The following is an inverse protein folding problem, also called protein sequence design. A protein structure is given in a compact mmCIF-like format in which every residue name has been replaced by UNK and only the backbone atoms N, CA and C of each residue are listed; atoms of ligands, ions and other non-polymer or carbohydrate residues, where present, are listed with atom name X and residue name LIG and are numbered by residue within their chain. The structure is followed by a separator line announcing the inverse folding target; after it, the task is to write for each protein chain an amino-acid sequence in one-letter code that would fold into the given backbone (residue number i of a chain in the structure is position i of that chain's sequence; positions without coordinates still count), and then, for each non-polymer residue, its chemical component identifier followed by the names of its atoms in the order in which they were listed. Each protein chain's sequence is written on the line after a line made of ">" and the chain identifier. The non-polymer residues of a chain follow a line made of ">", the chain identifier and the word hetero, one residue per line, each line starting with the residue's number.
data_IF_023059585592
#
_entry.id   IF_023059585592
#
_cell.length_a   1.000
_cell.length_b   1.000
_cell.length_c   1.000
_cell.angle_alpha   90.00
_cell.angle_beta   90.00
_cell.angle_gamma   90.00
#
_symmetry.space_group_name_H-M   'P 1'
#
loop_
_entity.id
_entity.type
_entity.pdbx_description
1 polymer ?
#
# COMPACT_ATOMS: atom_id res chain seq x y z
N UNK A 1 -3.61 -15.94 12.85
CA UNK A 1 -3.51 -14.98 12.44
C UNK A 1 -4.18 -14.58 11.60
N UNK A 2 -5.22 -13.96 11.04
CA UNK A 2 -5.51 -13.74 9.38
C UNK A 2 -5.16 -12.46 9.07
N UNK A 3 -4.55 -12.19 8.15
CA UNK A 3 -3.88 -10.55 7.66
C UNK A 3 -4.24 -9.74 6.73
N UNK A 4 -4.33 -8.97 6.72
CA UNK A 4 -4.68 -8.10 5.61
C UNK A 4 -3.80 -7.12 5.00
N UNK A 5 -3.40 -6.73 3.69
CA UNK A 5 -2.33 -5.86 3.30
C UNK A 5 -3.03 -5.01 2.60
N UNK A 6 -3.05 -3.83 2.40
CA UNK A 6 -3.37 -3.10 1.89
C UNK A 6 -2.75 -2.32 0.82
N UNK A 7 -2.34 -3.06 -1.04
CA UNK A 7 -1.41 -2.59 -1.48
C UNK A 7 -2.17 -1.15 -2.11
N UNK A 8 -1.34 0.09 -2.38
CA UNK A 8 -1.70 1.61 -2.64
C UNK A 8 -0.76 2.16 -3.70
N UNK A 9 0.24 3.00 -3.57
CA UNK A 9 1.10 3.42 -4.79
C UNK A 9 2.36 2.49 -4.44
N UNK A 10 2.50 1.38 -4.12
CA UNK A 10 3.49 0.21 -3.63
C UNK A 10 3.37 -1.21 -4.59
N UNK A 11 3.11 -1.13 -5.80
CA UNK A 11 2.58 -2.25 -6.47
C UNK A 11 3.83 -3.18 -6.58
N UNK A 12 4.59 -3.59 -5.65
CA UNK A 12 5.61 -4.15 -5.43
C UNK A 12 5.58 -5.49 -4.23
N UNK A 13 6.88 -6.42 -5.17
CA UNK A 13 6.96 -7.50 -3.85
C UNK A 13 8.50 -7.07 -2.93
N UNK A 14 9.02 -6.40 -3.99
CA UNK A 14 10.33 -6.00 -3.39
C UNK A 14 10.47 -5.21 -2.55
N UNK A 15 11.09 -4.80 -1.83
CA UNK A 15 11.12 -3.71 -0.57
C UNK A 15 10.45 -3.21 0.03
N UNK A 16 9.17 -4.19 -0.06
CA UNK A 16 7.85 -3.61 0.55
C UNK A 16 7.93 -3.88 2.47
N UNK A 17 7.99 -3.57 2.51
CA UNK A 17 8.08 -3.30 4.79
C UNK A 17 7.23 -4.23 4.89
N UNK A 18 5.46 -3.49 4.36
CA UNK A 18 4.20 -3.48 4.90
C UNK A 18 4.06 -4.88 4.47
N UNK A 19 3.81 -5.79 3.09
CA UNK A 19 4.11 -6.73 3.15
C UNK A 19 5.13 -7.94 3.79
N UNK A 20 6.29 -7.61 3.57
CA UNK A 20 7.44 -8.44 4.61
C UNK A 20 6.56 -8.35 6.26
N UNK A 21 6.02 -7.68 6.55
CA UNK A 21 5.50 -7.70 7.66
C UNK A 21 4.60 -8.82 8.43
N UNK A 22 4.23 -9.29 7.37
CA UNK A 22 2.74 -10.50 7.31
C UNK A 22 3.66 -11.74 7.31
N UNK A 23 4.66 -12.44 7.85
CA UNK A 23 5.47 -13.66 7.54
C UNK A 23 4.98 -14.67 8.20
N UNK A 24 4.38 -13.90 9.15
CA UNK A 24 4.21 -15.20 10.28
C UNK A 24 2.73 -15.04 10.74
N UNK A 25 2.18 -14.71 9.72
CA UNK A 25 0.64 -14.64 9.27
C UNK A 25 0.11 -16.44 8.86
N UNK A 26 -0.89 -16.71 9.62
CA UNK A 26 -1.60 -17.68 9.17
C UNK A 26 -2.22 -17.82 7.74
N UNK A 27 -2.83 -16.66 7.47
CA UNK A 27 -3.73 -16.66 6.10
C UNK A 27 -3.25 -14.83 5.71
N UNK A 28 -3.43 -14.39 4.57
CA UNK A 28 -2.87 -13.11 4.27
C UNK A 28 -3.88 -12.61 3.11
N UNK A 29 -4.75 -11.60 3.03
CA UNK A 29 -5.51 -11.32 2.08
C UNK A 29 -5.07 -9.63 1.56
N UNK A 30 -4.47 -9.87 0.08
CA UNK A 30 -3.82 -9.11 -0.58
C UNK A 30 -5.07 -8.37 -1.40
N UNK A 31 -4.94 -6.99 -0.87
CA UNK A 31 -5.95 -6.26 -0.99
C UNK A 31 -5.55 -5.30 -2.18
N UNK A 32 -6.26 -4.67 -3.29
CA UNK A 32 -6.20 -3.60 -4.09
C UNK A 32 -7.72 -2.63 -4.07
N UNK A 33 -7.76 -1.53 -3.83
CA UNK A 33 -9.01 -0.54 -4.33
C UNK A 33 -8.79 0.10 -5.81
N UNK A 34 -10.04 -0.47 -6.38
CA UNK A 34 -9.37 0.76 -7.82
C UNK A 34 -9.90 2.25 -7.52
N UNK A 35 -9.24 3.45 -8.23
CA UNK A 35 -9.39 4.54 -7.45
C UNK A 35 -10.69 4.79 -8.41
N UNK A 36 -12.02 5.59 -7.46
CA UNK A 36 -13.08 5.95 -7.99
C UNK A 36 -12.37 7.29 -8.57
N UNK A 37 -12.00 7.91 -9.15
CA UNK A 37 -12.16 9.67 -9.27
C UNK A 37 -13.35 10.08 -9.09
N UNK A 38 -13.51 11.07 -8.49
CA UNK A 38 -14.45 11.48 -8.35
C UNK A 38 -14.10 13.32 -9.53
N UNK A 39 -14.92 12.90 -10.39
CA UNK A 39 -15.26 14.40 -10.84
C UNK A 39 -15.31 15.58 -10.11
N UNK A 40 -14.11 16.29 -10.44
CA UNK A 40 -14.38 17.98 -9.82
C UNK A 40 -13.15 18.83 -10.68
N UNK A 41 -14.49 20.17 -11.26
CA UNK A 41 -13.33 20.94 -12.08
C UNK A 41 -13.50 20.92 -13.62
N UNK A 42 -13.31 20.03 -14.09
CA UNK A 42 -13.67 19.24 -15.42
C UNK A 42 -12.40 18.27 -15.67
N UNK A 43 -12.00 17.55 -14.41
CA UNK A 43 -11.32 16.90 -14.42
C UNK A 43 -12.25 15.28 -14.03
N UNK A 44 -12.02 14.38 -15.06
CA UNK A 44 -12.63 13.25 -15.29
C UNK A 44 -12.20 12.05 -14.75
N UNK A 45 -11.01 12.30 -14.32
CA UNK A 45 -10.10 11.68 -13.36
C UNK A 45 -8.80 10.77 -14.08
N UNK A 46 -8.50 9.47 -13.34
CA UNK A 46 -7.50 9.24 -14.62
C UNK A 46 -7.47 8.92 -15.76
N UNK A 47 -6.46 9.55 -16.36
CA UNK A 47 -6.40 9.47 -18.07
C UNK A 47 -6.17 8.27 -18.24
N UNK A 48 -6.82 7.85 -19.52
CA UNK A 48 -6.29 6.32 -20.23
C UNK A 48 -5.60 5.34 -20.19
N UNK A 49 -4.18 6.87 -20.26
CA UNK A 49 -2.69 5.89 -20.57
C UNK A 49 -2.50 5.75 -18.79
N UNK A 50 -2.30 6.35 -17.81
CA UNK A 50 -2.66 6.09 -16.62
C UNK A 50 -3.13 4.83 -15.90
N UNK A 51 -4.28 4.72 -16.37
CA UNK A 51 -5.16 3.61 -16.18
C UNK A 51 -4.81 2.54 -16.98
N UNK A 52 -4.52 2.31 -17.72
CA UNK A 52 -3.87 1.05 -18.40
C UNK A 52 -2.64 0.72 -17.84
N UNK A 53 -1.81 1.85 -17.67
CA UNK A 53 -0.30 1.50 -16.81
C UNK A 53 -0.72 0.87 -15.17
N UNK A 54 -1.73 1.13 -14.51
CA UNK A 54 -2.42 0.58 -13.62
C UNK A 54 -2.59 -0.79 -13.67
N UNK A 55 -3.70 -0.73 -14.55
CA UNK A 55 -4.14 -2.25 -14.51
C UNK A 55 -2.97 -3.16 -15.45
N UNK A 56 -2.30 -2.98 -16.14
CA UNK A 56 -1.15 -3.52 -16.60
C UNK A 56 -0.34 -4.01 -15.30
N UNK A 57 0.11 -3.09 -14.42
CA UNK A 57 0.46 -3.50 -13.02
C UNK A 57 0.11 -4.03 -11.94
N UNK A 58 -0.95 -3.87 -11.92
CA UNK A 58 -1.92 -4.85 -11.32
C UNK A 58 -2.18 -6.32 -11.77
N UNK A 59 -1.85 -6.34 -13.32
CA UNK A 59 -1.99 -7.60 -13.41
C UNK A 59 -0.60 -8.60 -13.45
N UNK A 60 0.91 -7.62 -13.74
CA UNK A 60 1.96 -8.31 -13.49
C UNK A 60 2.29 -8.45 -11.67
N UNK A 61 1.55 -7.24 -11.28
CA UNK A 61 1.69 -7.91 -9.38
C UNK A 61 1.16 -8.71 -8.33
N UNK A 62 -0.67 -9.37 -8.97
CA UNK A 62 -1.16 -10.60 -9.29
C UNK A 62 -0.34 -11.56 -10.06
N UNK A 63 0.22 -11.90 -11.31
CA UNK A 63 1.18 -13.05 -11.70
C UNK A 63 1.86 -13.53 -10.54
N UNK A 64 2.85 -12.29 -10.04
CA UNK A 64 3.90 -11.85 -8.91
C UNK A 64 3.73 -12.53 -7.87
N UNK A 65 2.56 -12.20 -7.02
CA UNK A 65 2.00 -12.74 -5.97
C UNK A 65 1.41 -14.32 -6.31
N UNK A 66 0.61 -14.92 -7.66
CA UNK A 66 0.38 -16.34 -8.18
C UNK A 66 1.77 -17.39 -7.80
N UNK A 67 2.87 -16.65 -7.99
CA UNK A 67 4.02 -17.35 -7.90
C UNK A 67 4.62 -17.96 -7.07
N UNK A 68 3.74 -16.61 -5.88
CA UNK A 68 4.21 -17.04 -4.60
C UNK A 68 3.05 -18.19 -3.80
N UNK A 69 1.94 -18.58 -4.50
CA UNK A 69 1.00 -19.43 -3.97
C UNK A 69 -0.33 -18.18 -3.14
N UNK A 70 -0.19 -16.92 -3.37
CA UNK A 70 -0.99 -16.13 -3.16
C UNK A 70 -1.36 -15.53 -4.50
N UNK A 71 -2.87 -14.65 -3.55
CA UNK A 71 -3.55 -13.69 -5.20
C UNK A 71 -3.70 -12.60 -4.61
N UNK A 72 -3.97 -11.36 -5.46
CA UNK A 72 -4.80 -10.29 -5.30
C UNK A 72 -6.20 -9.71 -5.24
N UNK A 73 -6.80 -9.49 -4.22
CA UNK A 73 -8.10 -9.19 -4.67
C UNK A 73 -8.27 -7.68 -4.73
N UNK A 74 -9.00 -7.22 -5.78
CA UNK A 74 -8.69 -6.02 -6.96
C UNK A 74 -10.52 -5.70 -6.46
N UNK A 75 -10.86 -4.24 -5.83
CA UNK A 75 -12.25 -3.76 -5.48
C UNK A 75 -12.06 -2.80 -5.88
N UNK A 76 -13.79 -2.42 -5.89
CA UNK A 76 -13.88 -1.09 -6.24
C UNK A 76 -15.01 -0.68 -5.02
N UNK A 77 -14.71 1.08 -4.89
CA UNK A 77 -15.55 1.45 -3.67
C UNK A 77 -14.52 2.23 -2.62
N UNK A 78 -14.88 3.02 -1.88
CA UNK A 78 -14.10 3.17 -0.66
C UNK A 78 -13.60 2.78 0.48
N UNK A 79 -12.57 3.08 1.03
CA UNK A 79 -11.36 2.22 1.73
C UNK A 79 -12.24 2.18 3.22
N UNK A 80 -12.75 3.47 3.70
CA UNK A 80 -13.73 3.48 4.44
C UNK A 80 -15.21 2.06 5.18
N UNK A 81 -15.36 1.73 3.59
CA UNK A 81 -16.47 1.25 3.59
C UNK A 81 -15.89 -0.31 3.45
N UNK A 82 -15.39 -0.60 2.48
CA UNK A 82 -14.96 -1.75 1.74
C UNK A 82 -13.71 -2.50 3.26
N UNK A 83 -12.96 -1.94 2.92
CA UNK A 83 -12.03 -2.39 4.14
C UNK A 83 -12.75 -2.83 5.44
N UNK A 84 -13.51 -2.00 6.44
CA UNK A 84 -14.08 -2.85 7.14
C UNK A 84 -15.27 -4.29 7.18
N UNK A 85 -15.72 -4.14 5.80
CA UNK A 85 -16.73 -5.26 5.87
C UNK A 85 -15.56 -6.29 5.33
N UNK A 86 -14.65 -6.51 4.61
CA UNK A 86 -13.55 -7.44 4.48
C UNK A 86 -12.82 -8.36 6.07
N UNK A 87 -12.84 -7.41 6.92
CA UNK A 87 -12.23 -7.33 8.20
C UNK A 87 -13.17 -8.24 9.07
N UNK A 88 -14.23 -7.93 9.06
CA UNK A 88 -15.60 -8.75 9.65
C UNK A 88 -15.64 -9.97 8.49
N UNK A 89 -16.05 -9.69 7.62
CA UNK A 89 -15.80 -11.34 6.35
C UNK A 89 -15.29 -12.17 6.53
N UNK A 90 -13.98 -11.86 6.57
CA UNK A 90 -12.84 -12.97 6.85
C UNK A 90 -12.08 -12.97 8.27
N UNK A 91 -12.79 -12.77 9.30
CA UNK A 91 -12.06 -12.66 10.52
C UNK A 91 -10.72 -11.85 10.70
N UNK A 92 -10.43 -11.11 9.71
CA UNK A 92 -8.85 -10.20 9.69
C UNK A 92 -8.54 -9.53 11.00
N UNK A 93 -7.30 -9.94 11.73
CA UNK A 93 -6.85 -9.67 13.06
C UNK A 93 -5.85 -8.36 12.96
N UNK A 94 -4.97 -8.17 11.47
CA UNK A 94 -4.30 -7.13 11.98
C UNK A 94 -4.49 -6.86 10.15
N UNK A 95 -3.88 -5.38 10.13
CA UNK A 95 -3.85 -4.63 8.57
C UNK A 95 -2.71 -3.66 8.60
N UNK A 96 -2.13 -4.07 7.58
CA UNK A 96 -0.98 -3.33 7.28
C UNK A 96 -1.16 -2.70 5.82
N UNK A 97 -0.33 -1.24 5.75
CA UNK A 97 -0.43 -0.20 4.86
C UNK A 97 0.82 0.14 4.52
N UNK A 98 1.57 0.74 3.20
CA UNK A 98 2.36 1.59 3.31
C UNK A 98 1.99 2.88 3.83
N UNK A 99 2.44 4.19 4.08
CA UNK A 99 2.63 5.37 4.58
C UNK A 99 2.54 6.18 2.80
N UNK A 100 1.59 7.09 3.35
CA UNK A 100 1.53 8.17 1.62
C UNK A 100 1.02 9.78 2.44
N UNK A 101 2.23 10.67 1.75
CA UNK A 101 1.61 12.02 1.75
C UNK A 101 0.75 12.68 1.96
N UNK A 102 0.14 12.09 0.82
CA UNK A 102 -1.32 12.80 0.51
C UNK A 102 -2.50 12.79 1.32
N UNK A 103 -3.23 14.25 1.52
CA UNK A 103 -4.42 14.45 2.51
C UNK A 103 -5.49 13.19 2.87
N UNK A 104 -6.06 13.13 1.49
CA UNK A 104 -6.70 12.25 1.66
C UNK A 104 -6.41 10.83 2.18
N UNK A 105 -5.23 10.58 1.53
CA UNK A 105 -5.33 8.99 1.96
C UNK A 105 -4.57 8.62 3.34
N UNK A 106 -4.12 9.75 4.18
CA UNK A 106 -3.51 10.20 5.14
C UNK A 106 -5.33 10.03 6.58
N UNK A 107 -6.18 10.98 6.11
CA UNK A 107 -7.40 10.62 6.41
C UNK A 107 -8.04 9.37 6.23
N UNK A 108 -8.37 8.46 5.47
CA UNK A 108 -8.56 7.35 4.96
C UNK A 108 -8.20 6.14 6.39
N UNK A 109 -6.51 6.54 6.81
CA UNK A 109 -5.80 5.58 7.54
C UNK A 109 -6.04 6.08 8.78
N UNK A 110 -6.54 7.28 9.40
CA UNK A 110 -7.01 7.64 10.61
C UNK A 110 -8.76 7.00 10.89
N UNK A 111 -9.42 7.28 9.69
CA UNK A 111 -10.66 6.83 10.31
C UNK A 111 -10.97 5.37 10.03
N UNK A 112 -9.18 4.93 9.55
CA UNK A 112 -9.79 3.05 9.53
C UNK A 112 -9.32 2.99 10.86
N UNK A 113 -8.22 3.25 10.94
CA UNK A 113 -7.75 3.20 12.91
C UNK A 113 -8.63 3.61 14.51
N UNK A 114 -9.18 4.53 13.64
CA UNK A 114 -10.29 4.84 14.96
C UNK A 114 -11.51 3.72 14.78
N UNK A 115 -12.00 3.13 13.31
CA UNK A 115 -12.93 2.63 13.18
C UNK A 115 -13.01 1.14 13.04
N UNK A 116 -11.98 0.55 12.79
CA UNK A 116 -11.62 -0.92 13.35
C UNK A 116 -10.79 -1.14 14.61
N UNK A 117 -11.48 -2.76 15.29
CA UNK A 117 -11.47 -3.02 16.28
C UNK A 117 -9.54 -3.78 16.45
N UNK A 118 -8.93 -4.08 15.28
CA UNK A 118 -7.71 -4.38 15.02
C UNK A 118 -6.90 -3.23 14.50
N UNK A 119 -5.43 -3.90 15.15
CA UNK A 119 -4.35 -3.34 15.11
C UNK A 119 -4.12 -2.62 13.18
N UNK A 120 -3.74 -1.37 13.21
CA UNK A 120 -3.48 -0.90 11.70
C UNK A 120 -1.84 -0.49 11.68
N UNK A 121 -1.34 -1.30 11.22
CA UNK A 121 0.27 -1.32 10.84
C UNK A 121 0.56 -0.31 9.25
N UNK A 122 0.89 1.00 9.86
CA UNK A 122 1.45 2.04 8.94
C UNK A 122 3.08 2.04 8.80
N UNK A 123 3.11 1.27 7.80
CA UNK A 123 4.86 1.37 7.19
C UNK A 123 5.14 2.55 6.82
N UNK A 124 6.23 2.65 6.59
CA UNK A 124 7.11 3.79 5.85
C UNK A 124 6.71 3.12 4.32
N UNK A 125 6.47 4.21 3.39
CA UNK A 125 6.44 4.60 2.37
C UNK A 125 7.83 4.53 1.57
N UNK A 126 7.57 5.01 0.17
CA UNK A 126 8.12 4.95 -1.12
C UNK A 126 9.37 6.06 -1.01
N UNK A 127 9.99 6.31 0.34
CA UNK A 127 11.72 7.55 0.29
C UNK A 127 12.52 6.55 0.82
N UNK A 128 13.94 7.60 0.30
CA UNK A 128 15.17 7.20 0.70
C UNK A 128 15.61 7.28 1.76
N UNK A 129 14.81 8.48 2.26
CA UNK A 129 15.10 8.66 4.19
C UNK A 129 13.76 8.44 4.52
N UNK A 130 13.47 8.15 5.90
CA UNK A 130 12.57 8.32 6.86
C UNK A 130 12.94 9.88 8.14
N UNK A 131 11.72 10.34 8.49
CA UNK A 131 12.24 11.58 9.57
C UNK A 131 13.30 11.45 9.96
N UNK A 132 13.69 10.14 10.86
CA UNK A 132 14.58 9.95 11.84
C UNK A 132 16.05 9.86 10.61
N UNK A 133 16.19 9.62 9.84
CA UNK A 133 17.48 9.52 8.69
C UNK A 133 17.84 10.65 8.58
N UNK A 134 17.46 11.86 8.69
CA UNK A 134 17.15 13.29 8.36
C UNK A 134 18.21 14.00 9.53
N UNK A 135 18.98 14.63 9.04
CA UNK A 135 20.23 15.46 9.64
C UNK A 135 19.15 16.91 10.31
N UNK A 136 18.58 16.70 10.11
CA UNK A 136 17.18 17.82 10.79
C UNK A 136 15.81 17.72 11.18
N UNK A 137 15.43 18.54 11.39
CA UNK A 137 14.14 18.38 11.63
C UNK A 137 13.34 18.73 10.89
N UNK A 138 11.85 18.48 10.77
CA UNK A 138 10.99 18.89 9.37
C UNK A 138 10.59 20.41 9.52
N UNK A 139 10.74 21.32 10.95
CA UNK A 139 10.59 22.55 10.98
C UNK A 139 12.13 23.50 10.10
N UNK A 140 13.09 22.54 10.21
CA UNK A 140 14.18 23.24 9.53
C UNK A 140 14.59 22.60 8.21
N UNK A 141 13.60 22.09 7.71
CA UNK A 141 14.09 21.98 6.08
C UNK A 141 14.07 23.25 5.59
N UNK A 142 15.05 22.97 4.43
CA UNK A 142 15.19 24.28 3.73
C UNK A 142 13.78 24.32 2.32
N UNK A 143 13.84 25.63 2.22
CA UNK A 143 12.76 25.68 1.38
C UNK A 143 13.74 25.55 -0.16
N UNK A 144 14.97 25.40 -0.16
CA UNK A 144 15.38 25.26 -1.73
C UNK A 144 15.93 23.74 -1.45
N UNK A 145 15.24 23.01 -2.91
CA UNK A 145 16.23 21.34 -3.02
C UNK A 145 17.55 21.55 -2.98
N UNK A 146 18.41 22.39 -2.93
CA UNK A 146 20.45 22.38 -3.31
C UNK A 146 20.66 22.49 -1.73
N UNK A 147 20.21 23.01 -1.13
CA UNK A 147 20.48 23.09 0.86
C UNK A 147 20.06 22.09 1.15
N UNK A 148 19.05 21.39 0.85
CA UNK A 148 18.24 19.57 1.65
C UNK A 148 19.61 18.80 1.08
N UNK A 149 19.37 18.92 -0.19
CA UNK A 149 20.68 18.09 -1.14
C UNK A 149 21.90 17.77 -0.61
N UNK A 150 22.65 18.71 -0.20
CA UNK A 150 24.23 18.63 0.21
C UNK A 150 23.80 18.14 1.77
N UNK A 151 22.84 18.25 2.69
CA UNK A 151 23.19 17.78 3.87
C UNK A 151 22.41 16.62 3.78
N UNK A 152 21.68 15.77 3.04
CA UNK A 152 21.25 14.20 2.58
C UNK A 152 22.32 13.45 2.02
N UNK A 153 22.76 14.02 1.12
CA UNK A 153 23.89 13.00 0.28
C UNK A 153 24.85 12.80 0.86
N UNK A 154 25.10 12.87 2.40
CA UNK A 154 26.43 12.24 2.93
C UNK A 154 25.70 11.09 3.79
N UNK A 155 24.50 11.15 3.87
CA UNK A 155 23.78 9.97 4.56
C UNK A 155 24.07 8.91 4.24
N UNK A 156 24.10 7.42 4.99
CA UNK A 156 24.03 5.96 4.47
C UNK A 156 22.59 5.53 3.80
N UNK A 157 22.37 5.08 2.82
CA UNK A 157 21.13 4.91 2.25
C UNK A 157 21.05 3.23 2.47
N UNK A 158 20.30 2.91 3.12
CA UNK A 158 19.48 1.48 3.28
C UNK A 158 19.66 0.60 1.87
N UNK A 159 20.36 -0.36 2.11
CA UNK A 159 19.65 -1.28 0.35
C UNK A 159 18.09 -1.89 0.65
N UNK A 160 18.25 -2.10 -0.71
CA UNK A 160 16.76 -2.53 -0.81
C UNK A 160 16.21 -3.54 -0.02
N UNK A 161 15.32 -4.37 0.38
CA UNK A 161 15.10 -6.06 0.90
C UNK A 161 14.65 -6.51 -0.35
N UNK A 162 14.89 -7.38 -0.37
CA UNK A 162 14.91 -8.84 -0.96
C UNK A 162 13.10 -9.25 -0.84
N UNK A 163 12.64 -9.50 -1.95
CA UNK A 163 11.02 -9.94 -2.11
C UNK A 163 11.10 -10.99 -0.74
N UNK A 164 9.86 -11.38 -0.18
CA UNK A 164 9.59 -12.56 0.74
C UNK A 164 9.71 -13.75 -0.42
N UNK A 165 10.42 -14.36 0.17
CA UNK A 165 10.47 -15.96 -0.62
C UNK A 165 9.20 -16.92 -0.59
N UNK A 166 8.23 -16.81 0.18
CA UNK A 166 7.32 -17.26 1.03
C UNK A 166 6.20 -16.68 0.93
N UNK A 167 4.81 -16.20 0.93
CA UNK A 167 3.93 -15.61 2.10
C UNK A 167 2.59 -16.55 2.23
N UNK A 168 2.15 -16.22 3.27
CA UNK A 168 0.88 -16.37 4.01
C UNK A 168 0.29 -17.38 3.12
N UNK A 169 -1.17 -18.39 3.20
CA UNK A 169 -1.91 -18.71 1.79
C UNK A 169 -3.10 -17.91 1.76
N UNK A 170 -3.91 -17.41 0.79
CA UNK A 170 -4.90 -16.64 1.05
C UNK A 170 -6.64 -17.33 1.94
N UNK A 171 -7.09 -16.44 2.09
CA UNK A 171 -8.04 -17.07 2.92
C UNK A 171 -9.28 -17.24 1.63
N UNK A 172 -10.22 -18.16 1.93
CA UNK A 172 -11.65 -18.86 1.30
C UNK A 172 -12.19 -17.51 0.80
N UNK A 173 -11.58 -16.43 -0.31
CA UNK A 173 -11.89 -15.58 -1.17
C UNK A 173 -12.36 -15.87 -2.61
N UNK A 174 -13.43 -15.10 -3.03
CA UNK A 174 -13.66 -15.20 -4.42
C UNK A 174 -12.46 -14.27 -5.25
N UNK A 175 -11.73 -14.18 -6.07
CA UNK A 175 -10.62 -13.40 -6.70
C UNK A 175 -10.90 -13.18 -7.76
N UNK A 176 -12.17 -12.58 -8.07
CA UNK A 176 -12.94 -12.04 -9.61
C UNK A 176 -11.51 -11.64 -10.53
N UNK A 177 -11.57 -11.84 -11.47
CA UNK A 177 -10.30 -11.06 -12.75
C UNK A 177 -10.40 -10.14 -12.73
N UNK A 178 -9.01 -9.06 -12.82
CA UNK A 178 -9.13 -7.97 -13.01
C UNK A 178 -9.65 -7.56 -13.93
N UNK A 179 -10.57 -6.58 -14.36
CA UNK A 179 -11.31 -6.06 -15.68
C UNK A 179 -10.21 -5.24 -17.01
N UNK A 180 -10.75 -6.50 -17.67
CA UNK A 180 -9.85 -6.14 -18.71
C UNK A 180 -10.95 -4.83 -19.63
N UNK A 181 -9.91 -4.16 -20.49
CA UNK A 181 -10.84 -2.95 -20.84
C UNK A 181 -11.84 -2.98 -21.48
#
# INVERSE_FOLDING_TARGET
>A
MRHLHWFRTDLRLNDNMALASHAAADSLLCLYLMPKPKPWCNITGIGPQRERFLRESLAELKQSLEALGQNLLVLEGSPELVIPHLVERYGITEMSVSDHPGWEEKQSITYLTEKLTIPVQVHRGNTLFTEHDLPMTLDALPTVFSPFRRRVEKLVVRGPREAPEQLPPPPSAQFDAIPIS
#
